data_IF_371643371066
#
_entry.id   IF_371643371066
#
_cell.length_a   1.000
_cell.length_b   1.000
_cell.length_c   1.000
_cell.angle_alpha   90.00
_cell.angle_beta   90.00
_cell.angle_gamma   90.00
#
_symmetry.space_group_name_H-M   'P 1'
#
loop_
_entity.id
_entity.type
_entity.pdbx_description
1 polymer ?
#
# COMPACT_ATOMS: atom_id res chain seq x y z
N UNK A 1 -30.04 49.71 17.25
CA UNK A 1 -29.64 48.35 17.90
C UNK A 1 -28.53 47.41 16.49
N UNK A 2 -27.27 47.09 17.76
CA UNK A 2 -26.16 46.46 16.84
C UNK A 2 -26.77 45.05 17.16
N UNK A 3 -26.91 44.57 16.36
CA UNK A 3 -26.61 42.68 16.34
C UNK A 3 -25.34 42.23 15.93
N UNK A 4 -24.94 41.73 17.26
CA UNK A 4 -23.68 41.04 17.20
C UNK A 4 -23.63 39.99 16.95
N UNK A 5 -23.41 39.20 15.86
CA UNK A 5 -23.01 37.68 15.25
C UNK A 5 -21.77 37.85 16.14
N UNK A 6 -22.79 35.96 16.91
CA UNK A 6 -21.97 35.29 17.60
C UNK A 6 -21.40 34.20 16.40
N UNK A 7 -19.77 34.26 15.82
CA UNK A 7 -19.21 33.07 15.25
C UNK A 7 -19.23 32.27 15.70
N UNK A 8 -19.78 30.83 15.75
CA UNK A 8 -19.41 29.26 16.08
C UNK A 8 -18.09 29.04 15.66
N UNK A 9 -17.11 28.78 16.61
CA UNK A 9 -16.29 28.24 15.86
C UNK A 9 -16.06 26.97 15.88
N UNK A 10 -16.52 26.35 14.46
CA UNK A 10 -16.90 24.65 14.61
C UNK A 10 -15.48 24.10 14.62
N UNK A 11 -15.27 23.62 15.51
CA UNK A 11 -13.70 22.89 16.34
C UNK A 11 -13.88 21.47 15.93
N UNK A 12 -13.28 20.96 14.34
CA UNK A 12 -13.48 20.11 13.62
C UNK A 12 -12.89 18.95 14.49
N UNK A 13 -12.94 17.83 15.48
CA UNK A 13 -11.87 16.91 15.86
C UNK A 13 -11.71 16.13 14.75
N UNK A 14 -10.73 16.47 14.55
CA UNK A 14 -9.85 15.17 13.24
C UNK A 14 -9.80 13.85 13.99
N UNK A 15 -10.58 13.05 13.80
CA UNK A 15 -10.64 11.66 14.05
C UNK A 15 -9.36 10.88 13.37
N UNK A 16 -8.00 10.72 14.24
CA UNK A 16 -7.42 10.35 13.34
C UNK A 16 -7.59 8.83 13.76
N UNK A 17 -8.15 7.53 12.69
CA UNK A 17 -8.34 6.79 12.68
C UNK A 17 -6.87 6.25 12.13
N UNK A 18 -6.74 4.92 13.07
CA UNK A 18 -5.65 4.12 13.17
C UNK A 18 -5.65 3.61 11.89
N UNK A 19 -5.70 4.29 10.69
CA UNK A 19 -5.42 3.78 9.60
C UNK A 19 -4.39 3.04 9.04
N UNK A 20 -3.53 1.88 8.62
CA UNK A 20 -2.53 1.34 7.92
C UNK A 20 -2.05 2.71 7.09
N UNK A 21 -0.54 3.39 6.98
CA UNK A 21 -0.38 4.31 6.52
C UNK A 21 -1.07 4.28 4.88
N UNK A 22 -1.64 4.84 4.23
CA UNK A 22 -2.07 5.36 2.90
C UNK A 22 -0.68 5.79 2.64
N UNK A 23 -0.41 5.46 1.55
CA UNK A 23 1.21 6.51 0.66
C UNK A 23 0.18 7.57 0.09
N UNK A 24 1.10 8.55 0.10
CA UNK A 24 0.49 10.05 -0.67
C UNK A 24 0.35 9.68 -2.47
N UNK A 25 -0.65 9.98 -2.86
CA UNK A 25 -0.84 9.99 -4.20
C UNK A 25 -0.13 10.90 -5.32
N UNK A 26 0.39 9.92 -6.15
CA UNK A 26 1.20 10.90 -7.37
C UNK A 26 0.54 11.08 -8.12
N UNK A 27 0.71 12.37 -8.68
CA UNK A 27 0.03 12.60 -10.53
C UNK A 27 -0.09 11.35 -11.32
N UNK A 28 -1.13 11.17 -11.80
CA UNK A 28 -0.77 10.51 -12.35
C UNK A 28 0.05 10.70 -13.80
N UNK A 29 0.65 9.79 -14.02
CA UNK A 29 1.34 9.95 -15.47
C UNK A 29 0.61 9.82 -16.93
N UNK A 30 1.16 10.58 -18.02
CA UNK A 30 0.37 10.04 -19.15
C UNK A 30 -0.26 9.11 -19.58
N UNK A 31 0.73 7.92 -19.10
CA UNK A 31 0.87 6.38 -19.94
C UNK A 31 0.60 5.58 -18.77
N UNK A 32 0.04 5.85 -17.26
CA UNK A 32 -0.74 5.74 -16.28
C UNK A 32 0.35 4.72 -15.48
N UNK A 33 0.06 3.83 -14.52
CA UNK A 33 0.54 3.55 -13.11
C UNK A 33 1.39 2.27 -13.87
N UNK A 34 2.50 1.97 -13.38
CA UNK A 34 3.11 1.01 -13.34
C UNK A 34 2.55 -0.16 -12.18
N UNK A 35 2.63 -1.38 -12.70
CA UNK A 35 2.01 -2.31 -11.66
C UNK A 35 2.57 -3.47 -11.68
N UNK A 36 2.56 -4.66 -10.78
CA UNK A 36 3.20 -5.50 -10.98
C UNK A 36 1.41 -6.66 -10.42
N UNK A 37 1.77 -7.93 -10.86
CA UNK A 37 1.21 -8.84 -10.89
C UNK A 37 1.81 -10.22 -10.38
N UNK A 38 0.74 -10.62 -8.95
CA UNK A 38 1.40 -11.60 -8.06
C UNK A 38 0.80 -13.05 -9.49
N UNK A 39 1.98 -14.10 -9.72
CA UNK A 39 1.77 -14.84 -10.90
C UNK A 39 1.47 -16.81 -9.81
N UNK A 40 1.69 -16.22 -8.72
CA UNK A 40 1.68 -17.86 -7.67
C UNK A 40 0.92 -17.19 -6.60
N UNK A 41 0.81 -17.66 -5.75
CA UNK A 41 0.09 -17.20 -3.86
C UNK A 41 1.52 -16.76 -3.24
N UNK A 42 1.74 -15.71 -2.60
CA UNK A 42 2.82 -15.64 -1.92
C UNK A 42 2.47 -15.53 -0.38
N UNK A 43 3.17 -16.18 0.35
CA UNK A 43 2.71 -15.91 1.72
C UNK A 43 3.79 -15.60 2.32
N UNK A 44 4.16 -14.18 3.53
CA UNK A 44 4.95 -13.97 3.89
C UNK A 44 4.55 -13.51 5.52
N UNK A 45 5.20 -14.62 6.51
CA UNK A 45 5.38 -14.46 7.80
C UNK A 45 5.83 -13.01 8.51
N UNK A 46 5.49 -12.15 8.57
CA UNK A 46 5.58 -10.99 9.01
C UNK A 46 5.77 -10.88 11.13
N UNK A 47 5.97 -10.05 11.42
CA UNK A 47 5.85 -9.91 12.93
C UNK A 47 5.03 -9.51 13.51
N UNK A 48 4.16 -9.96 15.30
CA UNK A 48 4.99 -11.40 15.52
C UNK A 48 4.20 -12.30 15.28
N UNK A 49 2.67 -12.26 14.79
CA UNK A 49 2.01 -13.60 14.24
C UNK A 49 1.14 -13.03 12.87
N UNK A 50 1.45 -12.08 12.18
CA UNK A 50 0.68 -11.80 10.92
C UNK A 50 1.29 -12.88 9.57
N UNK A 51 0.44 -13.40 8.98
CA UNK A 51 0.59 -13.93 7.79
C UNK A 51 0.42 -12.95 6.90
N UNK A 52 1.17 -12.90 6.18
CA UNK A 52 0.44 -11.92 5.14
C UNK A 52 0.53 -12.48 3.54
N UNK A 53 -1.05 -12.88 3.10
CA UNK A 53 -1.57 -13.18 1.75
C UNK A 53 -1.17 -12.58 0.79
N UNK A 54 -0.65 -12.93 -0.19
CA UNK A 54 -0.86 -11.93 -1.84
C UNK A 54 -1.39 -13.23 -2.85
N UNK A 55 -2.55 -13.48 -3.38
CA UNK A 55 -3.49 -14.22 -3.86
C UNK A 55 -2.97 -13.72 -5.41
N UNK A 56 -2.59 -15.45 -5.87
CA UNK A 56 -2.45 -15.42 -7.54
C UNK A 56 -3.63 -14.35 -7.98
N UNK A 57 -2.93 -13.73 -9.50
CA UNK A 57 -3.59 -12.74 -9.92
C UNK A 57 -3.97 -11.31 -9.29
N UNK A 58 -3.50 -10.86 -8.21
CA UNK A 58 -3.86 -10.17 -7.63
C UNK A 58 -2.76 -8.71 -8.30
N UNK A 59 -3.46 -7.77 -8.28
CA UNK A 59 -2.79 -6.58 -8.86
C UNK A 59 -2.35 -5.21 -7.96
N UNK A 60 -1.54 -4.81 -8.08
CA UNK A 60 -1.01 -3.90 -7.27
C UNK A 60 -0.35 -2.70 -8.19
N UNK A 61 -0.84 -1.52 -8.11
CA UNK A 61 -0.45 -0.05 -8.64
C UNK A 61 0.50 0.87 -8.23
N UNK A 62 1.28 1.02 -9.01
CA UNK A 62 2.40 2.14 -8.04
C UNK A 62 2.08 3.57 -8.36
N UNK A 63 0.68 3.33 -8.15
CA UNK A 63 -0.07 5.12 -7.75
C UNK A 63 0.34 6.05 -6.52
N UNK A 64 1.29 5.66 -5.73
CA UNK A 64 1.37 6.24 -4.34
C UNK A 64 3.45 6.33 -4.08
N UNK A 65 3.44 7.27 -3.12
CA UNK A 65 4.72 7.47 -2.51
C UNK A 65 4.49 7.14 -1.25
N UNK A 66 5.43 6.64 0.00
CA UNK A 66 5.63 6.67 1.13
C UNK A 66 7.15 7.01 1.65
N UNK A 67 7.31 8.14 2.15
CA UNK A 67 8.36 8.80 2.40
C UNK A 67 9.18 9.36 1.44
N UNK A 68 8.73 9.62 0.25
CA UNK A 68 8.92 10.10 -0.82
C UNK A 68 9.70 8.33 -1.85
N UNK A 69 9.23 7.23 -1.36
CA UNK A 69 9.05 6.02 -1.97
C UNK A 69 8.33 5.74 -2.69
N UNK A 70 8.68 4.97 -4.19
CA UNK A 70 7.41 4.51 -5.05
C UNK A 70 6.79 3.02 -4.46
N UNK A 71 5.54 3.24 -4.11
CA UNK A 71 5.02 1.73 -3.63
C UNK A 71 3.79 1.68 -4.17
N UNK A 72 3.74 -0.08 -4.30
CA UNK A 72 2.87 -0.48 -5.26
C UNK A 72 1.87 -1.28 -4.24
N UNK A 73 0.53 -0.76 -4.49
CA UNK A 73 -0.43 -0.84 -3.59
C UNK A 73 -1.74 -1.63 -3.99
N UNK A 74 -2.19 -2.68 -3.36
CA UNK A 74 -2.97 -3.49 -3.60
C UNK A 74 -3.63 -4.65 -2.76
N UNK A 75 -4.95 -5.37 -2.68
CA UNK A 75 -5.08 -6.40 -1.93
C UNK A 75 -4.53 -7.34 -1.43
N UNK A 76 -4.34 -7.32 0.04
CA UNK A 76 -3.96 -8.21 0.42
C UNK A 76 -4.25 -8.96 1.74
N UNK A 77 -4.25 -10.66 1.83
CA UNK A 77 -5.19 -10.82 2.97
C UNK A 77 -3.99 -11.25 4.44
N UNK A 78 -4.31 -10.93 5.11
CA UNK A 78 -3.93 -10.90 6.56
C UNK A 78 -4.61 -12.66 7.76
N UNK A 79 -3.42 -13.57 8.11
CA UNK A 79 -3.94 -14.58 8.64
C UNK A 79 -5.11 -15.34 7.89
N UNK A 80 -5.43 -15.29 6.81
CA UNK A 80 -6.24 -15.82 5.86
C UNK A 80 -7.86 -15.18 6.26
N UNK A 81 -7.68 -14.37 6.87
CA UNK A 81 -9.30 -13.75 7.74
C UNK A 81 -9.57 -12.21 6.87
N UNK A 82 -8.64 -11.49 7.50
CA UNK A 82 -8.66 -10.07 6.90
C UNK A 82 -8.36 -9.76 5.52
N UNK A 83 -8.81 -9.24 4.78
CA UNK A 83 -8.79 -8.81 3.42
C UNK A 83 -8.99 -6.99 3.70
N UNK A 84 -7.92 -6.63 3.18
CA UNK A 84 -7.41 -4.99 3.28
C UNK A 84 -6.61 -4.69 1.73
N UNK A 85 -6.29 -3.15 1.43
CA UNK A 85 -5.59 -2.87 0.88
C UNK A 85 -4.23 -2.30 1.55
N UNK A 86 -3.24 -3.04 0.81
CA UNK A 86 -1.67 -2.91 1.77
C UNK A 86 -0.97 -2.27 0.39
N UNK A 87 0.00 -1.44 1.10
CA UNK A 87 1.22 -0.93 0.24
C UNK A 87 2.35 -1.70 0.53
N UNK A 88 3.56 -2.33 -0.54
CA UNK A 88 4.62 -2.99 -0.45
C UNK A 88 5.66 -2.11 -1.40
N UNK A 89 7.11 -2.44 -0.95
CA UNK A 89 8.12 -2.14 -1.30
C UNK A 89 8.12 -3.17 -3.15
N UNK A 90 8.43 -3.02 -4.23
CA UNK A 90 9.47 -3.87 -4.52
C UNK A 90 10.95 -3.11 -5.85
N UNK A 91 11.18 -4.00 -5.45
CA UNK A 91 12.94 -3.85 -5.55
C UNK A 91 13.27 -3.84 -6.91
N UNK A 92 12.64 -4.87 -7.76
CA UNK A 92 12.59 -5.08 -9.01
C UNK A 92 13.41 -6.55 -9.67
N UNK A 93 13.92 -7.36 -8.51
CA UNK A 93 14.45 -8.36 -8.34
C UNK A 93 13.80 -9.21 -7.56
N UNK A 94 12.57 -9.44 -7.87
CA UNK A 94 11.49 -10.58 -7.28
C UNK A 94 11.49 -10.48 -5.33
N UNK A 95 12.27 -8.95 -4.85
CA UNK A 95 11.97 -9.07 -3.50
C UNK A 95 11.01 -7.53 -2.87
N UNK A 96 10.33 -8.45 -1.96
CA UNK A 96 9.34 -7.24 -1.91
C UNK A 96 9.74 -7.19 -0.32
N UNK A 97 9.07 -5.76 -0.13
CA UNK A 97 9.04 -5.21 1.66
C UNK A 97 7.80 -5.05 1.89
N UNK A 98 6.92 -6.05 2.83
CA UNK A 98 5.72 -5.60 3.10
C UNK A 98 5.82 -4.89 4.79
N UNK A 99 4.81 -3.96 4.54
CA UNK A 99 4.46 -2.94 5.96
C UNK A 99 6.20 -1.80 6.21
N UNK A 100 6.36 -1.26 4.73
CA UNK A 100 7.54 -0.70 4.81
C UNK A 100 7.55 0.35 5.48
N UNK A 101 6.39 1.22 6.30
CA UNK A 101 6.61 2.03 6.99
C UNK A 101 6.51 2.14 8.81
N UNK A 102 6.54 0.58 9.14
CA UNK A 102 6.23 0.19 10.60
C UNK A 102 7.46 -0.10 10.90
N UNK A 103 8.12 -0.22 12.04
CA UNK A 103 8.78 -0.67 12.38
C UNK A 103 9.39 -2.32 12.50
N UNK A 104 8.64 -3.15 11.84
CA UNK A 104 8.70 -4.61 11.67
C UNK A 104 8.35 -4.71 10.44
N UNK A 105 9.25 -3.99 9.31
CA UNK A 105 8.92 -4.06 7.88
C UNK A 105 9.40 -5.71 7.79
N UNK A 106 8.77 -6.50 6.78
CA UNK A 106 9.24 -8.15 6.17
C UNK A 106 9.71 -7.76 4.82
N UNK A 107 11.04 -7.87 4.91
CA UNK A 107 11.60 -7.64 3.52
C UNK A 107 11.64 -9.75 3.00
N UNK A 108 11.34 -9.70 2.05
CA UNK A 108 11.21 -11.27 1.49
C UNK A 108 12.04 -11.32 -0.32
N UNK A 109 12.73 -12.36 0.10
CA UNK A 109 12.70 -12.62 -1.63
C UNK A 109 12.25 -13.90 -2.29
N UNK A 110 11.56 -13.73 -3.48
CA UNK A 110 10.40 -14.08 -4.27
C UNK A 110 11.42 -15.48 -5.03
N UNK A 111 10.85 -16.74 -5.09
CA UNK A 111 10.67 -17.35 -6.86
C UNK A 111 10.96 -16.44 -7.92
N UNK A 112 11.97 -16.68 -8.67
CA UNK A 112 11.87 -16.29 -9.70
C UNK A 112 10.73 -16.33 -10.73
N UNK A 113 10.15 -15.14 -11.35
CA UNK A 113 8.73 -15.12 -12.16
C UNK A 113 7.51 -15.31 -11.27
N UNK A 114 7.45 -14.74 -9.95
CA UNK A 114 6.57 -14.59 -9.18
C UNK A 114 5.86 -13.31 -9.36
N UNK A 115 6.75 -12.77 -9.59
CA UNK A 115 5.92 -11.66 -10.11
C UNK A 115 5.77 -11.03 -11.80
N UNK A 116 4.81 -10.85 -11.93
CA UNK A 116 5.35 -10.00 -13.18
C UNK A 116 5.28 -8.57 -13.15
N UNK A 117 5.96 -8.17 -13.76
CA UNK A 117 6.08 -6.26 -14.34
C UNK A 117 5.42 -5.93 -15.52
N UNK A 118 4.46 -5.15 -15.16
CA UNK A 118 3.50 -4.33 -16.10
C UNK A 118 4.01 -2.51 -16.17
N UNK A 119 5.22 -2.50 -17.17
CA UNK A 119 4.90 -1.17 -17.12
C UNK A 119 4.23 0.04 -17.53
N UNK A 120 3.62 1.25 -17.64
CA UNK A 120 3.11 2.02 -17.78
C UNK A 120 3.97 1.94 -19.48
N UNK A 121 2.76 2.07 -20.68
CA UNK A 121 3.39 1.94 -21.86
C UNK A 121 3.70 3.03 -22.13
N UNK A 122 5.50 3.52 -22.64
CA UNK A 122 5.93 5.01 -23.26
C UNK A 122 4.92 5.40 -24.21
#
# INVERSE_FOLDING_TARGET
MKLKILSTVLISAAITGCGMPKGELITRPANGYDKIVFQNTVRVKGAPLAEYTFSTGSVFTQDRTMEGVPVYCGPMTINVTLLMEACIIYDGNDTIQVNPTQMRQATRKLPQGTIKHIKARR
#
